data_IF_455393014311
#
_entry.id   IF_455393014311
#
_cell.length_a   1.000
_cell.length_b   1.000
_cell.length_c   1.000
_cell.angle_alpha   90.00
_cell.angle_beta   90.00
_cell.angle_gamma   90.00
#
_symmetry.space_group_name_H-M   'P 1'
#
loop_
_entity.id
_entity.type
_entity.pdbx_description
1 polymer ?
#
# COMPACT_ATOMS: atom_id res chain seq x y z
N UNK A 1 37.92 25.85 -29.20
CA UNK A 1 36.78 26.46 -28.31
C UNK A 1 36.20 24.40 -28.20
N UNK A 2 35.62 24.24 -29.65
CA UNK A 2 34.82 23.31 -29.83
C UNK A 2 34.82 21.48 -29.17
N UNK A 3 36.92 21.65 -28.70
CA UNK A 3 36.62 20.02 -28.07
C UNK A 3 36.66 20.55 -26.65
N UNK A 4 36.45 21.83 -26.14
CA UNK A 4 36.12 22.00 -24.48
C UNK A 4 34.89 21.76 -24.63
N UNK A 5 33.35 22.25 -25.27
CA UNK A 5 32.04 22.10 -24.83
C UNK A 5 32.13 20.88 -25.09
N UNK A 6 32.38 19.71 -26.16
CA UNK A 6 32.21 17.98 -26.18
C UNK A 6 32.47 17.40 -25.09
N UNK A 7 33.36 17.83 -24.19
CA UNK A 7 34.03 17.16 -23.03
C UNK A 7 32.89 17.19 -21.94
N UNK A 8 32.52 18.46 -21.42
CA UNK A 8 31.60 19.16 -20.88
C UNK A 8 30.10 18.39 -21.23
N UNK A 9 29.65 18.41 -22.32
CA UNK A 9 28.56 17.36 -22.60
C UNK A 9 28.82 15.98 -22.34
N UNK A 10 29.81 15.64 -22.86
CA UNK A 10 30.12 14.01 -22.46
C UNK A 10 29.82 13.69 -21.02
N UNK A 11 30.61 14.69 -20.07
CA UNK A 11 30.26 14.85 -18.48
C UNK A 11 28.91 14.65 -18.09
N UNK A 12 28.19 15.51 -18.30
CA UNK A 12 26.96 16.07 -18.19
C UNK A 12 25.71 14.81 -18.42
N UNK A 13 26.19 14.15 -19.72
CA UNK A 13 25.53 13.07 -20.24
C UNK A 13 25.79 11.51 -19.20
N UNK A 14 26.88 11.44 -18.46
CA UNK A 14 27.37 10.09 -17.71
C UNK A 14 26.97 11.08 -16.54
N UNK A 15 26.75 11.93 -15.79
CA UNK A 15 26.35 12.48 -14.49
C UNK A 15 24.69 11.74 -14.35
N UNK A 16 23.93 12.25 -15.55
CA UNK A 16 22.39 12.00 -15.68
C UNK A 16 21.89 10.69 -16.11
N UNK A 17 23.24 9.83 -16.26
CA UNK A 17 23.26 8.04 -16.72
C UNK A 17 23.78 7.15 -15.86
N UNK A 18 24.28 7.85 -14.96
CA UNK A 18 24.67 7.34 -13.29
C UNK A 18 24.28 7.61 -12.53
N UNK A 19 23.42 8.62 -12.25
CA UNK A 19 22.47 8.87 -11.09
C UNK A 19 21.16 8.23 -11.73
N UNK A 20 20.80 6.87 -11.31
CA UNK A 20 19.12 6.69 -11.30
C UNK A 20 18.45 7.79 -10.35
N UNK A 21 17.72 8.64 -11.66
CA UNK A 21 16.45 9.08 -10.99
C UNK A 21 15.88 7.70 -9.87
N UNK A 22 16.55 7.20 -8.79
CA UNK A 22 15.34 6.42 -8.49
C UNK A 22 14.82 8.01 -6.95
N UNK A 23 13.51 8.16 -7.59
CA UNK A 23 12.76 8.96 -6.93
C UNK A 23 12.89 8.12 -5.55
N UNK A 24 13.54 8.84 -4.38
CA UNK A 24 13.70 8.19 -3.07
C UNK A 24 12.07 7.98 -2.70
N UNK A 25 11.65 6.57 -3.14
CA UNK A 25 10.43 6.31 -2.94
C UNK A 25 10.22 6.00 -1.39
N UNK A 26 9.47 6.22 -0.37
CA UNK A 26 9.83 6.00 0.58
C UNK A 26 9.23 7.04 1.47
N UNK A 27 8.39 8.00 1.52
CA UNK A 27 7.61 9.04 1.78
C UNK A 27 6.17 9.52 1.13
N UNK A 28 5.72 10.63 2.48
CA UNK A 28 4.00 11.20 1.81
C UNK A 28 4.08 11.90 0.54
N UNK A 29 5.36 12.45 0.20
CA UNK A 29 6.01 13.25 -0.94
C UNK A 29 6.15 12.41 -2.29
N UNK A 30 6.58 11.04 -2.06
CA UNK A 30 7.02 10.50 -2.94
C UNK A 30 6.86 9.30 -2.48
N UNK A 31 5.73 8.64 -2.74
CA UNK A 31 4.92 7.27 -2.35
C UNK A 31 5.42 5.98 -3.75
N UNK A 32 5.53 4.77 -2.64
CA UNK A 32 5.24 3.92 -4.08
C UNK A 32 4.28 3.81 -5.16
N UNK A 33 3.10 3.58 -4.35
CA UNK A 33 1.82 3.34 -5.12
C UNK A 33 1.04 5.07 -4.91
N UNK A 34 0.57 5.32 -5.87
CA UNK A 34 -0.17 6.38 -5.67
C UNK A 34 -1.47 6.05 -6.66
N UNK A 35 -2.56 7.03 -6.31
CA UNK A 35 -4.12 6.20 -7.43
C UNK A 35 -4.66 8.06 -7.38
N UNK A 36 -5.98 7.24 -8.17
CA UNK A 36 -6.70 8.31 -8.80
C UNK A 36 -8.01 8.83 -7.59
N UNK A 37 -7.48 10.12 -7.07
CA UNK A 37 -8.68 10.40 -6.28
C UNK A 37 -10.21 10.89 -6.47
N UNK A 38 -10.89 10.34 -5.72
CA UNK A 38 -12.22 10.22 -5.91
C UNK A 38 -12.79 9.25 -7.15
N UNK A 39 -12.31 8.27 -7.21
CA UNK A 39 -13.14 6.64 -7.88
C UNK A 39 -13.54 5.96 -7.38
N UNK A 40 -13.27 6.04 -6.04
CA UNK A 40 -13.95 5.43 -4.90
C UNK A 40 -15.14 6.05 -3.57
N UNK A 41 -15.55 5.63 -3.18
CA UNK A 41 -16.41 6.40 -1.81
C UNK A 41 -14.96 6.90 -0.50
N UNK A 42 -15.07 7.75 -0.54
CA UNK A 42 -14.00 8.97 0.05
C UNK A 42 -13.40 7.94 1.37
N UNK A 43 -14.34 7.13 1.98
CA UNK A 43 -13.72 6.66 2.93
C UNK A 43 -13.17 5.29 2.69
N UNK A 44 -12.84 4.73 1.95
CA UNK A 44 -11.95 3.79 0.60
C UNK A 44 -11.10 4.02 -0.03
N UNK A 45 -11.32 5.71 -0.45
CA UNK A 45 -10.62 6.42 -1.49
C UNK A 45 -8.92 6.36 -1.41
N UNK A 46 -8.22 5.11 -1.78
CA UNK A 46 -6.58 5.29 -1.76
C UNK A 46 -6.22 6.72 -2.18
N UNK A 47 -5.43 7.50 -1.55
CA UNK A 47 -4.44 8.42 -2.00
C UNK A 47 -3.18 7.83 -2.86
N UNK A 48 -2.53 7.49 -1.65
CA UNK A 48 -0.95 6.48 -1.90
C UNK A 48 -0.92 6.10 -0.66
N UNK A 49 0.32 5.02 -1.20
CA UNK A 49 0.96 4.07 -0.21
C UNK A 49 2.37 4.51 -0.27
N UNK A 50 2.94 4.30 1.06
CA UNK A 50 4.71 4.38 1.32
C UNK A 50 5.39 3.77 2.24
N UNK A 51 6.22 2.99 1.83
CA UNK A 51 7.12 1.91 2.82
C UNK A 51 8.25 3.08 3.24
N UNK A 52 8.86 2.53 4.47
CA UNK A 52 9.85 3.11 5.07
C UNK A 52 10.49 2.65 6.33
N UNK A 53 11.65 3.03 6.73
CA UNK A 53 12.39 2.41 7.83
C UNK A 53 12.53 3.50 8.62
N UNK A 54 13.04 3.38 9.86
CA UNK A 54 13.87 4.01 11.44
C UNK A 54 14.77 3.57 11.37
N UNK A 55 15.90 4.51 11.26
CA UNK A 55 17.33 3.88 12.17
C UNK A 55 17.46 3.62 13.35
N UNK A 56 16.47 4.23 14.15
CA UNK A 56 16.34 3.91 15.65
C UNK A 56 15.75 2.08 16.18
N UNK A 57 14.95 1.98 14.72
CA UNK A 57 14.16 0.49 14.65
C UNK A 57 14.35 0.32 13.66
N UNK A 58 15.26 -0.40 13.08
CA UNK A 58 16.03 -1.21 11.86
C UNK A 58 15.09 -2.83 12.07
N UNK A 59 14.93 -2.94 12.69
CA UNK A 59 14.07 -4.34 12.54
C UNK A 59 12.44 -4.36 12.20
N UNK A 60 12.14 -3.37 12.04
CA UNK A 60 10.84 -3.07 11.58
C UNK A 60 11.17 -2.35 9.74
N UNK A 61 10.10 -3.10 9.19
CA UNK A 61 9.48 -1.81 7.84
C UNK A 61 7.98 -1.60 8.34
N UNK A 62 7.75 0.29 8.19
CA UNK A 62 6.51 0.23 8.29
C UNK A 62 5.55 0.53 6.71
N UNK A 63 4.45 0.25 6.73
CA UNK A 63 3.90 0.87 5.64
C UNK A 63 3.23 1.58 5.86
N UNK A 64 2.84 2.52 5.28
CA UNK A 64 1.48 3.94 5.21
C UNK A 64 0.43 4.17 4.35
N UNK A 65 -0.48 3.89 4.52
CA UNK A 65 -1.65 4.27 3.50
C UNK A 65 -2.15 5.77 3.74
N UNK A 66 -2.48 6.02 2.84
CA UNK A 66 -3.24 7.47 2.97
C UNK A 66 -4.49 7.46 2.23
N UNK A 67 -5.81 7.72 3.33
CA UNK A 67 -6.96 7.26 2.29
C UNK A 67 -7.55 9.15 2.69
N UNK A 68 -8.57 9.38 1.29
CA UNK A 68 -9.18 11.08 1.20
C UNK A 68 -10.06 11.15 2.23
N UNK A 69 -10.98 10.36 2.73
CA UNK A 69 -12.00 10.50 3.83
C UNK A 69 -12.36 10.55 5.10
N UNK A 70 -11.19 9.91 5.82
CA UNK A 70 -11.45 9.19 7.18
C UNK A 70 -12.56 8.74 7.95
N UNK A 71 -13.06 7.61 8.81
CA UNK A 71 -14.10 7.85 8.87
C UNK A 71 -14.39 7.10 10.50
N UNK A 72 -14.80 7.52 11.31
CA UNK A 72 -14.85 6.84 12.87
C UNK A 72 -15.99 6.12 12.44
N UNK A 73 -17.24 6.00 11.87
CA UNK A 73 -18.50 5.15 11.68
C UNK A 73 -18.36 4.75 10.39
N UNK A 74 -18.03 3.58 9.79
CA UNK A 74 -17.83 3.47 8.41
C UNK A 74 -18.27 1.94 8.57
N UNK A 75 -19.06 0.93 7.95
CA UNK A 75 -19.08 -0.12 8.06
C UNK A 75 -18.00 -0.66 7.57
N UNK A 76 -17.66 -2.53 7.93
CA UNK A 76 -16.94 -3.18 7.68
C UNK A 76 -15.81 -2.90 6.84
N UNK A 77 -14.88 -3.31 6.85
CA UNK A 77 -13.52 -2.04 6.18
C UNK A 77 -12.50 -3.49 5.92
N UNK A 78 -11.54 -3.50 4.82
CA UNK A 78 -10.31 -3.88 4.49
C UNK A 78 -9.78 -2.82 4.01
N UNK A 79 -8.43 -2.48 4.51
CA UNK A 79 -7.29 -1.63 3.96
C UNK A 79 -5.85 -2.60 3.81
N UNK A 80 -6.01 -2.87 2.55
CA UNK A 80 -4.71 -3.93 2.46
C UNK A 80 -3.41 -3.28 1.23
N UNK A 81 -1.97 -3.40 1.74
CA UNK A 81 -1.22 -3.39 1.03
C UNK A 81 -0.01 -4.58 0.66
N UNK A 82 0.11 -4.58 -0.92
CA UNK A 82 0.45 -6.01 -0.92
C UNK A 82 1.76 -5.48 -1.83
N UNK A 83 2.93 -6.65 -1.77
CA UNK A 83 4.29 -6.83 -2.55
C UNK A 83 4.65 -8.33 -2.25
N UNK A 84 6.12 -8.53 -3.04
CA UNK A 84 6.60 -9.30 -2.86
C UNK A 84 8.06 -8.99 -2.74
N UNK A 85 8.19 -10.40 -2.15
CA UNK A 85 10.04 -10.33 -1.85
C UNK A 85 9.88 -11.76 -1.70
N UNK A 86 11.63 -12.02 -2.20
CA UNK A 86 11.96 -13.55 -2.29
C UNK A 86 11.26 -14.35 -3.51
N UNK A 87 9.83 -14.13 -4.44
CA UNK A 87 8.81 -15.18 -4.59
C UNK A 87 7.57 -15.61 -3.71
N UNK A 88 7.48 -14.24 -2.77
CA UNK A 88 6.74 -14.96 -1.65
C UNK A 88 5.86 -13.38 -1.43
N UNK A 89 4.12 -13.72 -2.08
CA UNK A 89 4.01 -12.68 -1.75
C UNK A 89 3.32 -12.06 -0.14
N UNK A 90 3.16 -11.39 0.32
CA UNK A 90 2.93 -10.46 1.27
C UNK A 90 1.86 -9.68 1.34
N UNK A 91 0.70 -9.36 1.97
CA UNK A 91 0.16 -8.38 2.55
C UNK A 91 0.50 -7.56 4.15
N UNK A 92 0.13 -6.22 4.23
CA UNK A 92 -0.31 -5.92 5.39
C UNK A 92 -1.51 -5.17 5.54
N UNK A 93 -2.11 -4.71 6.60
CA UNK A 93 -3.36 -3.55 6.49
C UNK A 93 -4.09 -3.69 7.75
N UNK A 94 -5.01 -2.73 7.68
CA UNK A 94 -6.29 -2.79 8.72
C UNK A 94 -7.44 -3.35 8.24
N UNK A 95 -8.23 -4.18 9.14
CA UNK A 95 -8.96 -4.27 9.61
C UNK A 95 -10.19 -3.63 10.35
N UNK A 96 -11.27 -3.11 10.04
CA UNK A 96 -12.22 -2.68 10.27
C UNK A 96 -13.61 -3.31 10.42
N UNK A 97 -14.17 -3.36 11.98
CA UNK A 97 -15.38 -3.58 12.05
C UNK A 97 -15.42 -5.14 12.31
N UNK A 98 -15.17 -6.05 12.34
CA UNK A 98 -14.39 -7.30 12.46
C UNK A 98 -15.22 -8.38 13.92
N UNK A 99 -15.30 -7.56 14.52
CA UNK A 99 -15.36 -7.93 15.94
C UNK A 99 -15.79 -6.81 16.81
N UNK A 100 -17.13 -7.43 18.24
CA UNK A 100 -16.92 -6.30 19.08
C UNK A 100 -15.84 -5.78 20.09
N UNK A 101 -14.83 -6.73 20.13
CA UNK A 101 -14.04 -6.93 20.97
C UNK A 101 -12.56 -6.16 20.51
N UNK A 102 -12.57 -6.53 19.41
CA UNK A 102 -11.47 -6.05 18.38
C UNK A 102 -12.67 -5.07 17.01
N UNK A 103 -12.18 -4.07 17.26
CA UNK A 103 -12.71 -3.19 16.34
C UNK A 103 -11.94 -2.87 15.08
N UNK A 104 -10.70 -3.07 15.82
CA UNK A 104 -9.38 -3.13 14.36
C UNK A 104 -8.52 -3.78 14.78
N UNK A 105 -7.95 -4.60 13.76
CA UNK A 105 -7.32 -5.55 13.72
C UNK A 105 -6.04 -4.92 12.54
N UNK A 106 -4.99 -5.13 13.17
CA UNK A 106 -3.55 -4.56 11.87
C UNK A 106 -2.82 -6.06 11.90
N UNK A 107 -2.80 -6.81 10.72
CA UNK A 107 -2.35 -8.57 10.62
C UNK A 107 -1.40 -8.00 9.53
N UNK A 108 -0.33 -9.02 9.20
CA UNK A 108 0.13 -9.24 8.15
C UNK A 108 0.35 -10.54 7.43
N UNK A 109 0.13 -10.74 5.95
CA UNK A 109 -0.29 -12.16 5.39
C UNK A 109 0.85 -12.77 4.63
N UNK A 110 1.26 -13.34 4.50
CA UNK A 110 2.19 -14.13 3.76
C UNK A 110 1.47 -15.30 2.93
N UNK A 111 1.69 -15.52 1.84
CA UNK A 111 1.27 -16.55 0.62
C UNK A 111 2.17 -17.50 0.36
N UNK A 112 1.99 -18.43 0.52
CA UNK A 112 3.15 -19.42 0.39
C UNK A 112 2.88 -20.70 -0.02
N UNK A 113 3.07 -21.60 -0.98
CA UNK A 113 2.89 -23.08 -1.10
C UNK A 113 1.15 -23.27 -1.25
N UNK A 114 0.40 -22.59 -1.81
CA UNK A 114 -0.87 -22.63 -1.49
C UNK A 114 -1.59 -22.52 0.26
N UNK A 115 -0.99 -22.01 0.69
CA UNK A 115 -0.70 -21.74 1.89
C UNK A 115 -1.53 -20.01 2.65
N UNK A 116 -2.08 -19.93 3.34
CA UNK A 116 -1.95 -18.37 4.05
C UNK A 116 -1.60 -18.64 5.45
N UNK A 117 -0.98 -17.51 5.93
CA UNK A 117 -0.43 -17.11 7.11
C UNK A 117 -0.53 -15.95 7.45
N UNK A 118 -1.39 -16.16 9.11
CA UNK A 118 -1.91 -14.69 9.37
C UNK A 118 -1.29 -14.39 10.82
N UNK A 119 -0.31 -12.69 10.68
CA UNK A 119 -0.16 -13.01 11.97
C UNK A 119 -0.73 -11.11 12.22
N UNK A 120 -1.08 -11.31 13.98
CA UNK A 120 -0.95 -9.99 14.03
C UNK A 120 -0.43 -8.82 14.42
N UNK A 121 -0.18 -7.52 14.04
CA UNK A 121 1.10 -6.67 13.73
C UNK A 121 0.85 -5.68 15.00
N UNK A 122 1.32 -4.66 15.02
CA UNK A 122 0.89 -2.74 15.48
C UNK A 122 0.58 -2.14 14.23
N UNK A 123 -0.42 -1.60 14.48
CA UNK A 123 -0.22 -0.58 13.65
C UNK A 123 -1.27 1.01 14.29
N UNK A 124 -1.50 2.08 13.51
CA UNK A 124 -2.26 2.94 14.02
C UNK A 124 -2.77 3.32 13.05
N UNK A 125 -4.16 3.99 13.18
CA UNK A 125 -5.18 5.15 12.43
C UNK A 125 -5.25 5.99 12.54
N UNK A 126 -4.50 7.13 11.87
CA UNK A 126 -5.40 9.26 12.41
C UNK A 126 -5.90 9.46 11.71
N UNK A 127 -7.36 9.20 12.62
CA UNK A 127 -8.76 9.98 11.83
C UNK A 127 -8.21 11.33 11.27
N UNK A 128 -7.42 12.19 11.56
CA UNK A 128 -7.47 13.74 11.19
C UNK A 128 -6.68 13.41 9.83
N UNK A 129 -5.60 12.73 9.96
CA UNK A 129 -4.66 12.79 8.52
C UNK A 129 -5.45 11.66 7.45
N UNK A 130 -5.95 10.76 7.69
CA UNK A 130 -6.71 9.81 7.24
C UNK A 130 -4.88 8.52 6.73
N UNK A 131 -4.11 8.49 7.68
CA UNK A 131 -2.62 8.08 7.73
C UNK A 131 -3.41 6.76 8.73
N UNK A 132 -2.86 5.56 7.44
CA UNK A 132 -2.92 4.19 8.42
C UNK A 132 -1.55 3.63 8.31
N UNK A 133 -0.84 3.37 9.78
CA UNK A 133 0.41 2.82 9.50
C UNK A 133 0.42 1.61 9.80
N UNK A 134 1.37 0.52 9.29
CA UNK A 134 1.55 -0.65 9.89
C UNK A 134 3.12 -1.08 10.57
N UNK A 135 3.16 -1.96 11.65
CA UNK A 135 4.54 -1.45 11.93
C UNK A 135 4.72 -3.46 11.79
N UNK A 136 5.62 -3.94 10.88
CA UNK A 136 5.55 -4.91 10.58
C UNK A 136 7.54 -5.55 10.85
N UNK A 137 7.79 -6.10 11.91
CA UNK A 137 8.91 -7.29 11.85
C UNK A 137 9.06 -7.43 10.96
N UNK A 138 10.41 -7.66 10.85
CA UNK A 138 11.18 -7.96 8.96
C UNK A 138 11.06 -9.19 9.43
N UNK A 139 11.56 -9.73 10.38
CA UNK A 139 11.65 -11.49 10.64
C UNK A 139 10.28 -11.75 10.53
N UNK A 140 9.19 -11.64 10.18
CA UNK A 140 7.96 -12.26 9.59
C UNK A 140 8.06 -12.09 7.98
N UNK A 141 8.33 -11.29 7.36
CA UNK A 141 8.44 -10.84 6.43
C UNK A 141 9.49 -11.80 5.32
N UNK A 142 10.17 -12.62 5.82
CA UNK A 142 11.62 -13.22 5.25
C UNK A 142 12.88 -12.30 5.35
N UNK A 143 12.83 -11.86 6.75
CA UNK A 143 14.05 -10.93 7.23
C UNK A 143 14.89 -10.16 5.94
N UNK A 144 14.03 -9.15 5.26
CA UNK A 144 14.54 -8.95 4.00
C UNK A 144 15.69 -7.35 4.90
N UNK A 145 17.38 -7.73 3.96
CA UNK A 145 18.45 -6.63 4.22
C UNK A 145 18.69 -5.73 3.59
N UNK A 146 19.20 -4.76 4.37
CA UNK A 146 19.86 -3.29 3.31
C UNK A 146 20.20 -3.79 2.11
N UNK A 147 19.51 -2.99 0.77
CA UNK A 147 19.70 -3.28 -0.60
C UNK A 147 18.86 -4.62 -1.24
N UNK A 148 17.94 -5.49 -0.38
CA UNK A 148 16.81 -6.16 -1.10
C UNK A 148 15.98 -4.94 -1.73
N UNK A 149 15.05 -5.95 -2.41
CA UNK A 149 13.57 -5.36 -3.29
C UNK A 149 12.66 -5.86 -2.96
N UNK A 150 11.59 -4.77 -2.53
CA UNK A 150 10.41 -5.32 -2.44
C UNK A 150 9.75 -5.09 -3.87
N UNK A 151 9.08 -5.68 -4.61
CA UNK A 151 8.61 -5.23 -5.89
C UNK A 151 7.28 -5.74 -5.81
N UNK A 152 6.16 -5.56 -7.52
CA UNK A 152 4.82 -5.86 -7.29
C UNK A 152 4.29 -5.07 -6.50
N UNK A 153 4.95 -4.20 -5.78
CA UNK A 153 3.82 -3.20 -4.77
C UNK A 153 2.36 -2.97 -5.40
N UNK A 154 1.38 -3.18 -4.80
CA UNK A 154 0.00 -2.62 -4.95
C UNK A 154 -1.06 -2.59 -3.48
N UNK A 155 -2.14 -1.81 -3.71
CA UNK A 155 -2.95 -1.99 -2.56
C UNK A 155 -4.65 -2.09 -3.11
N UNK A 156 -5.15 -2.55 -1.98
CA UNK A 156 -6.35 -2.02 -2.11
C UNK A 156 -7.56 -1.87 -1.38
N UNK A 157 -8.31 -1.35 -1.35
CA UNK A 157 -9.78 -0.60 0.04
C UNK A 157 -10.75 -1.24 -0.33
N UNK A 158 -11.37 -1.62 0.63
CA UNK A 158 -12.77 -2.17 -0.12
C UNK A 158 -13.96 -2.46 1.69
N UNK A 159 -15.16 -2.01 1.02
CA UNK A 159 -16.17 -1.58 2.24
C UNK A 159 -16.93 -3.55 2.38
N UNK A 160 -16.99 -4.44 3.22
CA UNK A 160 -17.69 -5.49 3.72
C UNK A 160 -18.95 -5.25 3.32
N UNK A 161 -19.87 -5.84 3.30
CA UNK A 161 -20.90 -5.99 3.30
C UNK A 161 -22.03 -6.28 4.19
N UNK A 162 -21.12 -7.12 5.33
CA UNK A 162 -21.68 -8.22 6.48
C UNK A 162 -22.65 -9.02 6.16
N UNK A 163 -23.75 -8.90 6.97
CA UNK A 163 -25.11 -9.15 6.86
C UNK A 163 -25.87 -9.48 5.16
N UNK A 164 -25.19 -8.47 4.59
CA UNK A 164 -26.39 -8.62 3.16
C UNK A 164 -25.03 -9.44 2.18
N UNK A 165 -23.80 -9.47 2.82
CA UNK A 165 -22.75 -10.19 1.82
C UNK A 165 -23.24 -11.33 1.88
N UNK A 166 -23.22 -11.80 3.22
CA UNK A 166 -23.87 -13.13 3.94
C UNK A 166 -24.82 -13.66 3.29
N UNK A 167 -25.76 -13.44 2.80
CA UNK A 167 -27.73 -13.14 2.28
C UNK A 167 -27.24 -13.78 0.65
N UNK A 168 -26.02 -13.76 0.02
CA UNK A 168 -26.01 -13.68 -1.46
C UNK A 168 -26.13 -13.54 -2.46
N UNK A 169 -26.48 -11.93 -1.73
CA UNK A 169 -26.08 -10.92 -2.54
C UNK A 169 -24.67 -10.60 -2.84
N UNK A 170 -24.49 -10.58 -4.37
CA UNK A 170 -23.02 -11.19 -4.64
C UNK A 170 -22.78 -9.90 -4.98
N UNK A 171 -21.79 -9.74 -4.39
CA UNK A 171 -20.78 -8.20 -4.09
C UNK A 171 -20.52 -7.76 -5.47
N UNK A 172 -20.49 -8.00 -6.41
CA UNK A 172 -20.22 -7.32 -7.95
C UNK A 172 -22.19 -6.95 -8.53
N UNK A 173 -23.16 -7.26 -8.08
CA UNK A 173 -24.42 -6.65 -8.43
C UNK A 173 -24.32 -5.67 -7.43
N UNK A 174 -24.35 -5.46 -6.30
CA UNK A 174 -24.16 -4.33 -5.28
C UNK A 174 -22.88 -3.17 -5.79
N UNK A 175 -21.50 -3.67 -6.07
CA UNK A 175 -21.09 -2.61 -6.66
C UNK A 175 -21.34 -2.44 -7.88
N UNK A 176 -21.97 -2.61 -8.92
CA UNK A 176 -22.65 -2.71 -10.03
C UNK A 176 -24.03 -0.90 -9.56
N UNK A 177 -24.65 -1.63 -9.06
CA UNK A 177 -25.40 -0.50 -8.74
C UNK A 177 -25.20 0.44 -8.01
N UNK A 178 -24.28 0.05 -6.92
CA UNK A 178 -23.04 1.70 -6.22
C UNK A 178 -23.18 2.45 -7.45
N UNK A 179 -22.03 2.25 -8.20
CA UNK A 179 -21.10 2.20 -9.63
C UNK A 179 -22.60 3.40 -10.14
N UNK A 180 -23.37 2.58 -10.69
CA UNK A 180 -24.44 3.18 -11.40
C UNK A 180 -25.43 4.45 -10.43
N UNK A 181 -25.57 4.41 -9.45
CA UNK A 181 -26.16 5.63 -8.76
C UNK A 181 -25.36 6.71 -8.12
N UNK A 182 -23.96 6.44 -7.93
CA UNK A 182 -23.41 7.30 -7.06
C UNK A 182 -22.27 7.62 -8.10
N UNK A 183 -21.84 6.68 -9.32
CA UNK A 183 -20.86 6.98 -9.69
C UNK A 183 -19.13 6.48 -9.21
N UNK A 184 -19.41 6.02 -7.85
CA UNK A 184 -18.29 5.70 -6.83
C UNK A 184 -18.64 4.40 -6.81
N UNK A 185 -16.99 3.55 -6.58
CA UNK A 185 -16.80 1.90 -6.30
C UNK A 185 -16.70 1.55 -5.07
N UNK A 186 -16.96 0.49 -4.51
CA UNK A 186 -17.04 0.26 -3.02
C UNK A 186 -15.78 -0.90 -2.62
N UNK A 187 -14.85 -0.32 -3.75
CA UNK A 187 -13.81 -0.78 -4.08
C UNK A 187 -12.38 -0.09 -4.52
N UNK A 188 -11.57 0.11 -3.93
CA UNK A 188 -10.31 0.91 -4.76
C UNK A 188 -9.14 0.01 -4.93
N UNK A 189 -8.33 0.87 -5.67
CA UNK A 189 -7.08 -0.30 -6.45
C UNK A 189 -6.30 0.66 -6.66
N UNK A 190 -5.10 0.72 -5.79
CA UNK A 190 -3.92 1.90 -6.04
C UNK A 190 -2.86 1.13 -6.13
N UNK A 191 -2.22 1.01 -7.52
CA UNK A 191 -2.75 1.25 -8.51
C UNK A 191 -3.41 1.23 -9.13
N UNK A 192 -4.33 1.01 -10.31
CA UNK A 192 -5.31 0.95 -11.34
C UNK A 192 -4.77 -0.93 -11.34
N UNK A 193 -6.56 -1.85 -11.29
CA UNK A 193 -6.06 -3.26 -11.02
C UNK A 193 -5.74 -3.64 -12.00
N UNK A 194 -4.05 -4.25 -12.04
CA UNK A 194 -3.40 -5.08 -12.59
C UNK A 194 -1.90 -4.50 -12.93
N UNK A 195 -1.83 -3.49 -12.08
CA UNK A 195 -0.66 -2.44 -12.46
C UNK A 195 -0.11 -2.58 -11.24
N UNK A 196 1.39 -1.89 -11.34
CA UNK A 196 2.36 -2.43 -10.06
C UNK A 196 3.28 -0.88 -10.01
N UNK A 197 2.98 -0.39 -8.71
CA UNK A 197 3.94 0.49 -8.14
C UNK A 197 4.98 0.81 -8.15
N UNK A 198 6.03 1.42 -7.36
CA UNK A 198 7.48 1.48 -7.57
C UNK A 198 7.94 0.72 -6.81
N UNK A 199 8.98 0.06 -7.34
CA UNK A 199 9.77 -1.02 -6.15
C UNK A 199 10.26 -0.47 -5.23
N UNK A 200 10.44 -1.12 -3.81
CA UNK A 200 11.14 -0.28 -2.26
C UNK A 200 12.64 -1.07 -2.35
N UNK A 201 13.42 -0.28 -2.20
CA UNK A 201 14.61 -0.92 -1.31
C UNK A 201 14.55 -0.60 -0.21
N UNK A 202 15.13 -1.81 0.35
CA UNK A 202 15.54 -1.96 1.97
C UNK A 202 16.41 -1.24 2.19
N UNK A 203 16.44 -0.08 3.34
CA UNK A 203 17.33 0.80 3.65
C UNK A 203 18.45 0.73 5.16
N UNK A 204 17.96 -0.17 5.83
CA UNK A 204 18.25 -0.96 7.19
C UNK A 204 18.12 -2.10 7.35
#
# INVERSE_FOLDING_TARGET
>A
MRKKIIGVFVCMLLITTILPLSALAGDEENPEITDVAGDAFGYIDINSVWFFEKEETPEFLFVSMKINEPSKIVPQQTFAVFWTYNNIEYSCGLGVGFSFDNWQNFDVVKYYNNKVEIIGINGTYNLETGIITCEIPKAIIGNPKTGDVLTDTWSNAFRRLGFIGRIGFTRNVLDVIMLLVFGNNMWDYGPNRGEHGLDYFIQY
#
